data_IF_630912286538
#
_entry.id   IF_630912286538
#
_cell.length_a   1.000
_cell.length_b   1.000
_cell.length_c   1.000
_cell.angle_alpha   90.00
_cell.angle_beta   90.00
_cell.angle_gamma   90.00
#
_symmetry.space_group_name_H-M   'P 1'
#
loop_
_entity.id
_entity.type
_entity.pdbx_description
1 polymer ?
#
# COMPACT_ATOMS: atom_id res chain seq x y z
N UNK A 1 27.23 -6.30 -34.36
CA UNK A 1 25.89 -7.07 -33.34
C UNK A 1 25.78 -6.70 -31.64
N UNK A 2 25.15 -5.67 -31.50
CA UNK A 2 25.12 -6.06 -30.04
C UNK A 2 23.59 -4.97 -30.00
N UNK A 3 22.16 -5.75 -30.33
CA UNK A 3 21.06 -5.64 -30.39
C UNK A 3 19.89 -5.97 -29.44
N UNK A 4 20.22 -7.83 -29.20
CA UNK A 4 19.88 -8.31 -27.72
C UNK A 4 20.11 -8.31 -26.97
N UNK A 5 21.24 -7.48 -26.12
CA UNK A 5 21.70 -7.22 -25.03
C UNK A 5 21.02 -6.15 -24.28
N UNK A 6 20.97 -4.68 -25.56
CA UNK A 6 20.13 -3.97 -25.12
C UNK A 6 18.85 -4.31 -24.99
N UNK A 7 18.55 -4.40 -25.44
CA UNK A 7 16.70 -5.19 -25.85
C UNK A 7 16.24 -5.88 -24.35
N UNK A 8 17.53 -6.87 -24.27
CA UNK A 8 17.12 -7.27 -22.43
C UNK A 8 16.96 -6.45 -21.74
N UNK A 9 17.86 -5.79 -21.70
CA UNK A 9 18.53 -4.98 -20.41
C UNK A 9 17.22 -3.30 -20.33
N UNK A 10 16.95 -2.87 -21.74
CA UNK A 10 15.40 -2.32 -21.68
C UNK A 10 14.23 -2.71 -21.33
N UNK A 11 14.14 -4.07 -21.43
CA UNK A 11 12.96 -4.33 -20.78
C UNK A 11 12.81 -4.78 -18.97
N UNK A 12 14.26 -5.41 -18.96
CA UNK A 12 14.28 -5.69 -17.68
C UNK A 12 14.14 -4.34 -16.77
N UNK A 13 14.57 -3.10 -17.33
CA UNK A 13 14.35 -1.57 -16.53
C UNK A 13 12.99 -1.28 -16.77
N UNK A 14 12.48 -1.70 -17.81
CA UNK A 14 11.03 -1.09 -17.74
C UNK A 14 10.13 -2.03 -17.22
N UNK A 15 10.08 -3.38 -16.81
CA UNK A 15 9.33 -3.99 -15.98
C UNK A 15 9.97 -3.97 -14.23
N UNK A 16 11.35 -3.55 -14.38
CA UNK A 16 11.65 -3.11 -12.70
C UNK A 16 10.98 -1.68 -12.45
N UNK A 17 10.81 -0.72 -13.15
CA UNK A 17 10.34 0.20 -12.91
C UNK A 17 8.89 0.21 -12.92
N UNK A 18 7.79 -0.49 -13.90
CA UNK A 18 6.41 -0.93 -13.47
C UNK A 18 6.12 -1.73 -12.00
N UNK A 19 6.89 -2.96 -11.71
CA UNK A 19 7.33 -3.61 -10.67
C UNK A 19 7.27 -2.54 -9.40
N UNK A 20 8.10 -1.74 -9.57
CA UNK A 20 8.71 -0.53 -8.43
C UNK A 20 7.70 0.35 -8.10
N UNK A 21 6.83 1.26 -9.41
CA UNK A 21 5.85 1.96 -9.23
C UNK A 21 4.38 0.87 -8.52
N UNK A 22 4.39 -0.14 -8.61
CA UNK A 22 2.94 -0.78 -8.50
C UNK A 22 2.96 -1.12 -7.08
N UNK A 23 4.63 -1.66 -6.58
CA UNK A 23 4.85 -1.88 -5.05
C UNK A 23 4.47 -0.38 -4.58
N UNK A 24 5.24 0.48 -4.76
CA UNK A 24 4.66 1.99 -4.40
C UNK A 24 3.69 2.29 -4.03
N UNK A 25 3.40 2.24 -5.36
CA UNK A 25 2.02 2.67 -5.16
C UNK A 25 0.85 2.07 -3.67
N UNK A 26 0.72 0.56 -3.94
CA UNK A 26 0.38 -0.14 -2.49
C UNK A 26 0.70 0.18 -1.37
N UNK A 27 1.97 0.14 -1.01
CA UNK A 27 2.39 1.05 0.19
C UNK A 27 2.43 2.01 1.03
N UNK A 28 2.04 3.05 -0.41
CA UNK A 28 1.49 4.22 -0.33
C UNK A 28 -0.28 5.02 0.11
N UNK A 29 -0.90 4.05 -0.62
CA UNK A 29 -2.35 3.41 0.15
C UNK A 29 -2.37 3.15 1.90
N UNK A 30 -1.74 2.13 1.95
CA UNK A 30 -2.01 1.69 3.23
C UNK A 30 -1.32 2.04 4.28
N UNK A 31 -0.26 3.05 3.78
CA UNK A 31 0.50 3.79 4.76
C UNK A 31 -0.81 5.31 5.30
N UNK A 32 -0.97 5.75 4.35
CA UNK A 32 -1.92 6.69 4.27
C UNK A 32 -3.03 6.13 5.37
N UNK A 33 -3.80 5.27 4.32
CA UNK A 33 -5.14 4.64 5.23
C UNK A 33 -4.70 4.08 7.00
N UNK A 34 -3.59 3.54 6.66
CA UNK A 34 -3.36 3.38 8.42
C UNK A 34 -3.14 4.83 9.20
N UNK A 35 -2.66 5.92 8.41
CA UNK A 35 -2.40 7.15 9.46
C UNK A 35 -3.41 7.81 9.63
N UNK A 36 -4.38 7.43 8.92
CA UNK A 36 -6.28 8.24 8.69
C UNK A 36 -7.13 7.12 10.05
N UNK A 37 -6.90 6.29 9.83
CA UNK A 37 -7.54 5.14 11.17
C UNK A 37 -6.75 5.42 12.20
N UNK A 38 -5.46 5.52 12.06
CA UNK A 38 -4.76 6.09 13.15
C UNK A 38 -5.21 7.30 14.55
N UNK A 39 -5.97 8.09 12.91
CA UNK A 39 -6.06 9.84 13.37
C UNK A 39 -7.68 10.00 13.75
N UNK A 40 -8.66 8.75 13.19
CA UNK A 40 -10.18 8.69 13.40
C UNK A 40 -10.35 8.08 14.56
N UNK A 41 -9.31 6.69 15.02
CA UNK A 41 -9.03 6.49 16.72
C UNK A 41 -9.02 7.15 17.70
N UNK A 42 -8.12 8.06 17.50
CA UNK A 42 -7.17 8.89 18.37
C UNK A 42 -8.61 10.56 18.53
N UNK A 43 -8.94 10.95 17.61
CA UNK A 43 -9.81 12.26 17.97
C UNK A 43 -11.28 11.86 17.98
N UNK A 44 -11.61 10.33 17.62
CA UNK A 44 -13.16 10.70 17.71
C UNK A 44 -13.41 8.97 18.57
N UNK A 45 -12.61 8.13 19.14
CA UNK A 45 -13.22 6.77 19.92
C UNK A 45 -13.49 5.82 18.95
N UNK A 46 -13.62 6.31 17.64
CA UNK A 46 -14.28 5.13 16.51
C UNK A 46 -13.42 3.74 16.60
N UNK A 47 -13.81 2.81 16.53
CA UNK A 47 -13.09 1.64 16.13
C UNK A 47 -12.69 1.56 15.38
N UNK A 48 -11.56 0.43 14.79
CA UNK A 48 -10.84 0.29 13.65
C UNK A 48 -12.09 -0.02 12.85
N UNK A 49 -12.89 -0.93 12.72
CA UNK A 49 -13.64 -1.35 11.91
C UNK A 49 -14.50 -0.40 11.51
N UNK A 50 -14.66 0.99 12.38
CA UNK A 50 -15.59 2.30 11.70
C UNK A 50 -15.07 2.82 11.13
N UNK A 51 -13.62 3.10 11.38
CA UNK A 51 -12.75 4.19 10.71
C UNK A 51 -12.28 3.85 9.82
N UNK A 52 -12.30 2.18 9.03
CA UNK A 52 -12.19 2.02 7.69
C UNK A 52 -13.67 1.64 7.13
N UNK A 53 -14.44 1.73 7.61
CA UNK A 53 -15.95 2.02 6.50
C UNK A 53 -15.76 3.33 6.02
N UNK A 54 -15.88 4.35 7.26
CA UNK A 54 -15.61 5.71 6.94
C UNK A 54 -14.59 5.67 5.92
N UNK A 55 -13.39 5.15 5.67
CA UNK A 55 -12.51 5.73 4.48
C UNK A 55 -12.67 4.83 3.43
N UNK A 56 -14.07 3.99 3.34
CA UNK A 56 -14.36 2.86 2.55
C UNK A 56 -12.80 2.29 1.55
N UNK A 57 -12.46 1.19 2.68
CA UNK A 57 -11.46 0.51 2.63
C UNK A 57 -11.86 -0.51 1.86
N UNK A 58 -10.77 -1.27 0.95
CA UNK A 58 -11.03 -2.36 0.49
C UNK A 58 -10.51 -3.60 1.18
N UNK A 59 -11.93 -4.58 1.06
CA UNK A 59 -11.70 -5.71 2.36
C UNK A 59 -10.06 -6.36 1.82
N UNK A 60 -9.68 -6.47 0.44
CA UNK A 60 -8.30 -7.18 0.05
C UNK A 60 -6.74 -6.03 1.06
N UNK A 61 -7.30 -5.04 2.09
CA UNK A 61 -6.06 -4.09 2.48
C UNK A 61 -6.38 -4.11 3.99
N UNK A 62 -7.71 -4.55 4.27
CA UNK A 62 -8.57 -4.23 5.49
C UNK A 62 -7.40 -5.48 6.34
N UNK A 63 -7.06 -6.44 5.83
CA UNK A 63 -6.40 -7.44 6.68
C UNK A 63 -4.91 -7.31 6.90
N UNK A 64 -4.19 -6.63 6.21
CA UNK A 64 -2.84 -6.06 6.35
C UNK A 64 -2.83 -4.89 7.04
N UNK A 65 -4.11 -4.06 7.11
CA UNK A 65 -4.11 -3.14 8.01
C UNK A 65 -4.38 -3.64 9.94
N UNK A 66 -5.35 -3.91 9.78
CA UNK A 66 -5.65 -4.90 11.14
C UNK A 66 -4.03 -5.26 11.36
N UNK A 67 -3.37 -6.01 10.85
CA UNK A 67 -1.99 -6.57 10.95
C UNK A 67 -1.24 -6.18 11.48
N UNK A 68 -0.96 -4.43 10.78
CA UNK A 68 0.10 -3.68 10.98
C UNK A 68 -0.56 -2.91 11.90
N UNK A 69 -1.55 -2.24 12.59
CA UNK A 69 -2.32 -2.03 13.62
C UNK A 69 -1.85 -2.50 15.11
N UNK A 70 -1.87 -3.84 14.58
CA UNK A 70 -1.66 -4.85 16.23
C UNK A 70 -0.07 -5.14 16.36
N UNK A 71 0.77 -4.87 15.22
CA UNK A 71 2.87 -4.83 15.52
C UNK A 71 2.83 -3.63 16.07
N UNK A 72 2.16 -2.26 16.05
CA UNK A 72 2.46 -1.20 17.05
C UNK A 72 1.96 -1.02 18.56
N UNK A 73 1.09 -2.09 18.97
CA UNK A 73 0.58 -2.07 20.45
C UNK A 73 1.42 -2.86 21.08
#
# INVERSE_FOLDING_TARGET
MCNLSQGIREEGLAEGLTKGLEKGVAKGRIDTTLCYVKRLIQKNNFSVTEAMDLLGVDEKIRAVIVMELQQEI
#
